data_IF_252067606021
#
_entry.id   IF_252067606021
#
_cell.length_a   1.000
_cell.length_b   1.000
_cell.length_c   1.000
_cell.angle_alpha   90.00
_cell.angle_beta   90.00
_cell.angle_gamma   90.00
#
_symmetry.space_group_name_H-M   'P 1'
#
loop_
_entity.id
_entity.type
_entity.pdbx_description
1 polymer ?
#
# COMPACT_ATOMS: atom_id res chain seq x y z
N UNK A 1 -3.89 -2.84 -44.82
CA UNK A 1 -4.95 -4.05 -44.55
C UNK A 1 -6.10 -3.71 -43.74
N UNK A 2 -7.03 -3.42 -44.07
CA UNK A 2 -8.42 -3.31 -42.95
C UNK A 2 -8.27 -4.69 -41.60
N UNK A 3 -8.07 -4.06 -40.67
CA UNK A 3 -7.67 -5.02 -39.43
C UNK A 3 -9.31 -5.86 -39.33
N UNK A 4 -9.40 -7.12 -39.56
CA UNK A 4 -10.51 -7.52 -39.21
C UNK A 4 -11.05 -7.54 -37.50
N UNK A 5 -11.94 -6.32 -37.11
CA UNK A 5 -12.14 -6.41 -35.72
C UNK A 5 -13.41 -7.11 -35.56
N UNK A 6 -13.40 -7.78 -34.47
CA UNK A 6 -14.47 -9.18 -34.04
C UNK A 6 -15.16 -8.30 -32.51
N UNK A 7 -16.27 -8.32 -32.73
CA UNK A 7 -17.27 -8.18 -31.40
C UNK A 7 -17.45 -9.00 -30.57
N UNK A 8 -17.01 -9.77 -29.62
CA UNK A 8 -17.06 -10.94 -29.23
C UNK A 8 -18.06 -10.19 -27.66
N UNK A 9 -19.15 -10.45 -27.75
CA UNK A 9 -20.08 -10.60 -26.64
C UNK A 9 -21.41 -11.19 -26.39
N UNK A 10 -21.93 -11.61 -25.55
CA UNK A 10 -22.53 -12.96 -25.12
C UNK A 10 -22.25 -14.59 -25.32
N UNK A 11 -20.99 -14.35 -25.84
CA UNK A 11 -20.12 -16.03 -26.42
C UNK A 11 -20.15 -16.81 -25.17
N UNK A 12 -21.07 -18.08 -25.04
CA UNK A 12 -20.59 -18.78 -23.94
C UNK A 12 -19.91 -20.26 -24.25
N UNK A 13 -19.30 -21.03 -23.74
CA UNK A 13 -18.73 -22.11 -24.47
C UNK A 13 -18.24 -22.82 -23.31
N UNK A 14 -18.10 -24.21 -23.12
CA UNK A 14 -17.84 -25.50 -22.11
C UNK A 14 -16.50 -25.49 -22.35
N UNK A 15 -15.90 -25.96 -23.85
CA UNK A 15 -14.44 -26.25 -23.77
C UNK A 15 -14.12 -25.57 -25.20
N UNK A 16 -12.36 -25.42 -25.16
CA UNK A 16 -12.22 -25.36 -26.55
C UNK A 16 -11.55 -26.55 -27.26
N UNK A 17 -11.83 -27.22 -28.48
CA UNK A 17 -11.44 -28.26 -29.10
C UNK A 17 -10.54 -28.14 -30.18
N UNK A 18 -11.17 -26.47 -30.93
CA UNK A 18 -9.89 -26.46 -32.21
C UNK A 18 -8.94 -25.44 -32.30
N UNK A 19 -9.08 -24.60 -31.02
CA UNK A 19 -8.12 -23.43 -31.23
C UNK A 19 -7.64 -23.53 -29.45
N UNK A 20 -6.30 -23.30 -29.35
CA UNK A 20 -5.60 -23.35 -28.68
C UNK A 20 -5.76 -21.95 -27.71
N UNK A 21 -5.81 -21.83 -25.84
CA UNK A 21 -6.15 -20.96 -25.25
C UNK A 21 -5.66 -20.06 -25.15
N UNK A 22 -4.27 -19.97 -25.63
CA UNK A 22 -3.12 -18.79 -25.76
C UNK A 22 -3.98 -17.85 -27.33
N UNK A 23 -4.20 -18.53 -28.47
CA UNK A 23 -4.64 -18.16 -29.49
C UNK A 23 -5.85 -17.64 -29.44
N UNK A 24 -6.93 -17.98 -28.60
CA UNK A 24 -8.23 -17.59 -28.42
C UNK A 24 -8.02 -16.09 -27.47
N UNK A 25 -6.95 -16.03 -26.92
CA UNK A 25 -6.53 -15.12 -25.39
C UNK A 25 -5.95 -13.77 -26.32
N UNK A 26 -5.00 -14.26 -27.27
CA UNK A 26 -4.60 -13.41 -28.37
C UNK A 26 -5.90 -12.67 -29.38
N UNK A 27 -6.99 -13.98 -29.96
CA UNK A 27 -7.87 -12.80 -30.47
C UNK A 27 -8.81 -11.56 -29.64
N UNK A 28 -8.90 -12.21 -28.15
CA UNK A 28 -9.10 -11.25 -27.50
C UNK A 28 -8.54 -9.71 -27.23
N UNK A 29 -7.52 -10.26 -26.95
CA UNK A 29 -6.33 -8.93 -26.85
C UNK A 29 -6.54 -8.28 -27.83
N UNK A 30 -6.08 -8.65 -29.21
CA UNK A 30 -5.58 -7.77 -30.28
C UNK A 30 -6.52 -7.35 -31.22
N UNK A 31 -7.69 -8.33 -31.50
CA UNK A 31 -8.85 -8.26 -32.45
C UNK A 31 -10.05 -7.90 -31.74
N UNK A 32 -10.55 -7.71 -30.90
CA UNK A 32 -11.26 -6.57 -30.21
C UNK A 32 -11.58 -5.23 -30.20
N UNK A 33 -12.55 -4.92 -30.27
CA UNK A 33 -12.46 -3.53 -30.44
C UNK A 33 -12.53 -2.47 -29.20
N UNK A 34 -13.28 -3.07 -28.37
CA UNK A 34 -13.23 -3.02 -26.81
C UNK A 34 -12.90 -3.64 -25.86
N UNK A 35 -12.60 -3.49 -24.83
CA UNK A 35 -12.16 -4.50 -23.65
C UNK A 35 -14.03 -4.40 -22.86
N UNK A 36 -13.25 -5.79 -22.96
CA UNK A 36 -15.27 -6.52 -21.90
C UNK A 36 -14.45 -7.87 -21.61
N UNK A 37 -15.45 -7.66 -20.16
CA UNK A 37 -14.51 -8.47 -19.39
C UNK A 37 -15.09 -10.16 -19.15
N UNK A 38 -16.45 -9.98 -20.07
CA UNK A 38 -16.73 -11.59 -20.15
C UNK A 38 -15.83 -12.49 -21.02
N UNK A 39 -15.52 -12.37 -22.26
CA UNK A 39 -14.88 -13.28 -22.67
C UNK A 39 -13.61 -13.88 -21.86
N UNK A 40 -13.16 -12.88 -21.27
CA UNK A 40 -12.25 -14.02 -20.31
C UNK A 40 -12.33 -14.56 -19.39
N UNK A 41 -13.29 -14.37 -18.55
CA UNK A 41 -14.20 -15.28 -17.63
C UNK A 41 -15.05 -16.25 -18.36
N UNK A 42 -15.24 -16.38 -19.35
CA UNK A 42 -15.39 -17.69 -20.12
C UNK A 42 -14.55 -18.50 -20.56
N UNK A 43 -13.50 -17.78 -20.90
CA UNK A 43 -12.07 -18.79 -20.93
C UNK A 43 -11.33 -19.33 -19.51
N UNK A 44 -11.21 -18.57 -18.70
CA UNK A 44 -10.79 -19.04 -17.43
C UNK A 44 -11.99 -19.99 -17.22
N UNK A 45 -13.36 -20.42 -16.92
CA UNK A 45 -14.28 -21.23 -16.86
C UNK A 45 -14.17 -22.52 -17.42
N UNK A 46 -14.00 -22.24 -18.88
CA UNK A 46 -13.99 -23.72 -19.87
C UNK A 46 -12.42 -24.20 -19.52
N UNK A 47 -11.06 -22.94 -18.95
CA UNK A 47 -9.75 -23.57 -18.25
C UNK A 47 -10.34 -24.41 -17.21
N UNK A 48 -10.50 -23.85 -16.41
CA UNK A 48 -10.73 -24.62 -15.33
C UNK A 48 -11.58 -26.33 -15.06
N UNK A 49 -12.96 -25.81 -16.25
CA UNK A 49 -13.42 -27.30 -16.08
C UNK A 49 -12.87 -27.84 -17.00
N UNK A 50 -11.50 -27.87 -17.38
CA UNK A 50 -10.94 -28.79 -18.39
C UNK A 50 -9.16 -29.22 -17.49
N UNK A 51 -9.29 -29.11 -15.98
CA UNK A 51 -7.85 -29.16 -15.42
C UNK A 51 -6.91 -28.01 -15.18
N UNK A 52 -6.92 -27.00 -16.48
CA UNK A 52 -6.08 -26.12 -16.10
C UNK A 52 -6.17 -24.81 -15.67
N UNK A 53 -5.83 -25.08 -14.25
CA UNK A 53 -5.71 -23.80 -13.45
C UNK A 53 -4.97 -22.93 -13.45
N UNK A 54 -3.79 -23.46 -13.72
CA UNK A 54 -2.73 -22.18 -14.42
C UNK A 54 -2.90 -21.48 -15.38
N UNK A 55 -3.40 -21.67 -16.38
CA UNK A 55 -3.52 -21.23 -17.77
C UNK A 55 -4.86 -20.13 -17.60
N UNK A 56 -5.43 -20.88 -16.67
CA UNK A 56 -6.90 -19.76 -16.23
C UNK A 56 -6.55 -18.65 -15.54
N UNK A 57 -5.68 -18.66 -14.13
CA UNK A 57 -4.60 -18.15 -13.47
C UNK A 57 -4.24 -16.72 -14.74
N UNK A 58 -3.28 -17.51 -15.68
CA UNK A 58 -2.71 -16.38 -16.84
C UNK A 58 -3.43 -15.83 -17.37
N UNK A 59 -4.87 -16.43 -17.79
CA UNK A 59 -5.97 -15.62 -18.68
C UNK A 59 -6.44 -14.72 -17.71
N UNK A 60 -7.07 -14.30 -16.23
CA UNK A 60 -7.16 -13.46 -15.76
C UNK A 60 -6.44 -12.40 -15.25
N UNK A 61 -4.73 -12.71 -15.07
CA UNK A 61 -3.67 -12.20 -15.43
C UNK A 61 -3.91 -11.08 -16.22
N UNK A 62 -3.56 -11.45 -17.61
CA UNK A 62 -3.84 -10.86 -18.41
C UNK A 62 -5.21 -10.15 -19.17
N UNK A 63 -6.43 -10.70 -18.65
CA UNK A 63 -7.59 -9.55 -18.65
C UNK A 63 -6.81 -8.39 -17.95
N UNK A 64 -7.20 -8.53 -16.37
CA UNK A 64 -6.45 -7.38 -15.68
C UNK A 64 -5.25 -6.65 -16.18
N UNK A 65 -4.36 -6.64 -16.54
CA UNK A 65 -3.74 -6.09 -17.57
C UNK A 65 -4.06 -5.31 -18.92
N UNK A 66 -4.61 -6.03 -19.77
CA UNK A 66 -5.77 -5.34 -20.56
C UNK A 66 -6.79 -4.12 -19.91
N UNK A 67 -7.70 -4.51 -19.06
CA UNK A 67 -8.87 -3.78 -18.07
C UNK A 67 -7.48 -2.25 -17.74
N UNK A 68 -6.36 -2.17 -17.58
CA UNK A 68 -5.49 -1.36 -16.95
C UNK A 68 -5.19 -0.35 -18.70
N UNK A 69 -5.21 -1.32 -19.98
CA UNK A 69 -4.61 -0.36 -20.86
C UNK A 69 -5.56 -0.45 -21.79
N UNK A 70 -6.78 -0.77 -21.72
CA UNK A 70 -7.66 -0.50 -22.60
C UNK A 70 -9.21 0.01 -22.25
N UNK A 71 -9.03 -0.17 -20.75
CA UNK A 71 -10.40 -0.02 -19.65
C UNK A 71 -10.07 1.71 -19.36
N UNK A 72 -11.39 2.30 -19.27
CA UNK A 72 -12.02 3.62 -18.91
C UNK A 72 -11.21 3.90 -17.86
N UNK A 73 -10.10 3.82 -17.57
CA UNK A 73 -9.34 3.83 -15.79
C UNK A 73 -9.06 4.97 -15.87
N UNK A 74 -9.04 6.18 -16.65
CA UNK A 74 -8.01 6.85 -17.04
C UNK A 74 -8.43 8.33 -17.70
N UNK A 75 -8.73 8.84 -15.65
CA UNK A 75 -9.30 10.64 -15.35
C UNK A 75 -7.69 10.91 -14.72
N UNK A 76 -7.53 12.11 -14.61
CA UNK A 76 -6.08 12.39 -14.04
C UNK A 76 -5.83 12.79 -12.25
N UNK A 77 -7.03 11.88 -11.79
CA UNK A 77 -6.76 12.00 -10.32
C UNK A 77 -6.05 10.33 -10.69
N UNK A 78 -5.92 9.57 -11.36
CA UNK A 78 -5.42 8.17 -11.15
C UNK A 78 -4.28 7.79 -11.06
N UNK A 79 -3.25 8.74 -10.96
CA UNK A 79 -1.93 8.82 -10.80
C UNK A 79 -1.61 8.39 -8.72
N UNK A 80 -2.13 8.96 -8.22
CA UNK A 80 -2.65 9.06 -6.70
C UNK A 80 -2.93 7.34 -6.18
N UNK A 81 -4.30 6.92 -7.15
CA UNK A 81 -4.79 6.05 -7.14
C UNK A 81 -3.82 4.74 -7.33
N UNK A 82 -3.35 4.78 -8.72
CA UNK A 82 -2.37 3.88 -9.27
C UNK A 82 -1.30 3.72 -8.36
N UNK A 83 -0.69 4.79 -7.84
CA UNK A 83 0.22 4.38 -6.75
C UNK A 83 -0.04 4.27 -5.50
N UNK A 84 -1.36 4.12 -4.88
CA UNK A 84 -2.18 3.15 -3.80
C UNK A 84 -2.94 1.92 -4.79
N UNK A 85 -3.16 1.76 -5.54
CA UNK A 85 -3.46 0.74 -5.94
C UNK A 85 -2.56 -0.30 -6.13
N UNK A 86 -1.29 -0.12 -6.55
CA UNK A 86 -0.18 -0.77 -6.78
C UNK A 86 0.16 -0.80 -5.66
N UNK A 87 0.58 -0.22 -4.29
CA UNK A 87 0.55 -0.86 -3.07
C UNK A 87 -0.44 -1.40 -2.46
N UNK A 88 -1.48 -1.81 -3.45
CA UNK A 88 -2.48 -2.13 -2.53
C UNK A 88 -2.59 -4.07 -3.64
N UNK A 89 -2.61 -3.58 -4.59
CA UNK A 89 -2.45 -5.10 -5.57
C UNK A 89 -1.37 -5.78 -5.68
N UNK A 90 0.21 -5.30 -4.89
CA UNK A 90 1.11 -6.05 -4.55
C UNK A 90 1.09 -7.06 -3.67
N UNK A 91 -0.48 -6.65 -2.69
CA UNK A 91 -0.06 -7.73 -0.98
C UNK A 91 -0.90 -8.78 -1.07
N UNK A 92 -1.52 -9.37 -2.55
CA UNK A 92 -1.92 -10.97 -2.44
C UNK A 92 -1.08 -11.95 -2.28
N UNK A 93 0.37 -11.70 -1.84
CA UNK A 93 1.26 -12.28 -2.07
C UNK A 93 2.64 -12.69 -1.28
N UNK A 94 2.86 -11.36 -0.68
CA UNK A 94 4.07 -10.84 0.40
C UNK A 94 3.48 -10.29 1.38
N UNK A 95 2.63 -10.16 2.77
CA UNK A 95 2.76 -9.68 3.41
C UNK A 95 3.84 -8.88 4.40
N UNK A 96 5.00 -9.96 4.24
CA UNK A 96 6.31 -9.65 4.90
C UNK A 96 6.84 -8.20 4.41
N UNK A 97 6.65 -7.62 2.85
CA UNK A 97 6.50 -6.54 2.40
C UNK A 97 6.20 -4.69 3.15
N UNK A 98 4.92 -5.10 4.02
CA UNK A 98 4.16 -4.05 4.87
C UNK A 98 4.99 -3.70 6.51
N UNK A 99 5.40 -5.30 7.00
CA UNK A 99 5.98 -5.19 7.85
C UNK A 99 7.42 -3.90 7.36
N UNK A 100 8.02 -4.70 6.60
CA UNK A 100 9.56 -4.17 6.54
C UNK A 100 9.35 -2.57 6.68
N UNK A 101 8.15 -2.72 5.17
CA UNK A 101 8.14 -1.18 5.24
C UNK A 101 7.57 -0.11 6.92
N UNK A 102 6.95 -0.98 7.14
CA UNK A 102 6.22 -0.55 8.68
C UNK A 102 7.60 -0.20 9.60
N UNK A 103 8.33 -1.58 9.63
CA UNK A 103 9.57 -0.81 10.43
C UNK A 103 10.27 -0.10 9.33
N UNK A 104 10.53 0.21 8.32
CA UNK A 104 11.38 1.12 7.87
C UNK A 104 10.66 2.55 8.13
N UNK A 105 9.44 2.76 8.33
CA UNK A 105 9.03 3.98 8.71
C UNK A 105 9.13 4.39 10.42
N UNK A 106 9.06 3.27 11.16
CA UNK A 106 9.26 3.59 12.24
C UNK A 106 10.73 3.99 12.80
N UNK A 107 11.86 3.37 11.68
CA UNK A 107 13.30 3.74 11.96
C UNK A 107 13.68 5.20 11.49
N UNK A 108 12.43 5.66 10.51
CA UNK A 108 12.81 7.32 10.15
C UNK A 108 12.20 7.78 11.30
N UNK A 109 11.28 7.64 12.06
CA UNK A 109 10.19 8.10 12.93
C UNK A 109 11.71 8.31 14.35
N UNK A 110 12.00 7.23 14.82
CA UNK A 110 13.51 7.38 15.24
C UNK A 110 15.02 8.11 14.96
N UNK A 111 14.45 7.77 13.81
CA UNK A 111 15.86 9.32 13.09
C UNK A 111 16.11 10.56 13.09
N UNK A 112 14.33 10.83 13.09
CA UNK A 112 13.23 11.81 13.05
C UNK A 112 13.68 12.87 15.07
N UNK A 113 13.39 11.84 15.67
CA UNK A 113 13.80 12.23 17.46
C UNK A 113 15.30 12.41 17.71
N UNK A 114 15.64 11.80 16.84
CA UNK A 114 17.47 12.22 16.98
C UNK A 114 17.74 13.06 16.76
N UNK A 115 17.32 14.02 15.28
CA UNK A 115 18.04 14.52 14.55
C UNK A 115 17.09 16.12 15.45
N UNK A 116 15.97 15.93 15.91
CA UNK A 116 15.37 16.99 16.44
C UNK A 116 16.44 17.12 17.85
N UNK A 117 16.87 15.96 18.19
CA UNK A 117 17.59 16.74 19.55
C UNK A 117 19.20 17.16 19.56
N UNK A 118 19.55 16.90 18.00
CA UNK A 118 20.99 17.57 17.78
C UNK A 118 20.82 18.86 16.99
N UNK A 119 19.48 19.45 16.80
CA UNK A 119 19.16 20.56 16.08
C UNK A 119 18.86 21.69 17.32
N UNK A 120 20.09 23.05 17.61
CA UNK A 120 20.21 23.71 18.37
C UNK A 120 19.00 24.87 17.66
N UNK A 121 18.48 25.25 18.60
CA UNK A 121 17.22 26.51 18.29
C UNK A 121 18.22 27.75 19.46
N UNK A 122 19.40 27.40 19.84
CA UNK A 122 20.11 28.82 20.43
C UNK A 122 20.98 28.27 21.43
N UNK A 123 21.47 28.91 22.44
CA UNK A 123 22.56 28.77 23.47
C UNK A 123 21.61 27.80 24.70
N UNK A 124 21.66 26.06 24.35
CA UNK A 124 21.52 25.61 25.35
C UNK A 124 20.10 24.79 25.15
N UNK A 125 19.53 25.56 24.18
CA UNK A 125 17.98 24.94 23.80
C UNK A 125 18.06 24.30 22.59
N UNK A 126 17.47 22.99 22.88
CA UNK A 126 17.10 21.84 21.71
C UNK A 126 16.06 21.96 21.60
N UNK A 127 15.95 21.29 19.78
CA UNK A 127 14.45 21.32 19.71
C UNK A 127 13.48 19.96 20.42
N UNK A 128 14.01 19.16 20.74
CA UNK A 128 13.86 18.34 21.47
C UNK A 128 14.06 18.50 23.23
N UNK A 129 12.91 19.46 24.06
CA UNK A 129 13.19 19.32 25.23
C UNK A 129 12.64 18.69 26.54
N UNK A 130 12.83 18.81 27.95
CA UNK A 130 12.15 18.19 28.88
C UNK A 130 11.03 18.69 28.91
N UNK A 131 9.98 18.76 28.72
CA UNK A 131 8.53 19.50 29.19
C UNK A 131 8.55 19.92 30.72
N UNK A 132 7.23 20.64 31.07
CA UNK A 132 6.88 21.30 32.69
C UNK A 132 7.01 20.01 33.58
N UNK A 133 6.39 18.85 32.88
CA UNK A 133 6.36 17.35 33.80
C UNK A 133 7.83 17.06 34.00
N UNK A 134 8.67 16.88 33.63
CA UNK A 134 9.70 16.71 33.98
C UNK A 134 10.47 16.88 35.21
N UNK A 135 11.38 16.05 36.06
CA UNK A 135 11.91 17.09 36.97
C UNK A 135 12.83 18.24 37.33
N UNK A 136 13.56 18.09 36.04
CA UNK A 136 14.56 19.35 35.33
C UNK A 136 13.67 19.95 33.86
N UNK A 137 12.72 20.91 33.68
CA UNK A 137 12.22 20.98 32.62
C UNK A 137 13.67 22.20 31.64
N UNK A 138 12.81 22.02 30.29
CA UNK A 138 14.12 22.85 29.50
C UNK A 138 15.46 22.30 29.63
N UNK A 139 15.60 21.04 29.52
CA UNK A 139 17.00 20.82 30.17
C UNK A 139 16.77 19.57 28.49
N UNK A 140 18.40 19.26 28.19
CA UNK A 140 18.30 17.94 26.86
C UNK A 140 17.73 16.87 26.99
N UNK A 141 17.07 15.91 26.34
CA UNK A 141 16.96 14.87 26.34
C UNK A 141 17.97 13.58 26.13
N UNK A 142 17.97 12.56 26.87
CA UNK A 142 18.92 11.82 26.80
C UNK A 142 18.78 11.58 25.18
N UNK A 143 19.50 10.15 24.50
CA UNK A 143 19.07 9.66 22.84
C UNK A 143 18.02 8.58 23.20
N UNK A 144 17.84 7.92 24.03
CA UNK A 144 16.90 6.97 24.51
C UNK A 144 14.93 7.38 24.30
N UNK A 145 15.36 9.18 25.08
CA UNK A 145 13.93 9.97 24.96
C UNK A 145 13.89 10.16 23.56
N UNK A 146 15.08 10.63 23.05
CA UNK A 146 15.11 11.41 21.62
C UNK A 146 14.47 10.35 20.84
N UNK A 147 14.82 8.98 20.70
CA UNK A 147 14.12 8.09 19.76
C UNK A 147 12.68 7.89 20.54
N UNK A 148 12.56 7.88 21.42
CA UNK A 148 10.86 7.59 22.21
C UNK A 148 10.24 8.16 22.05
N UNK A 149 10.26 10.06 21.55
CA UNK A 149 9.61 10.81 21.39
C UNK A 149 8.90 10.90 20.00
N UNK A 150 10.49 10.43 19.03
CA UNK A 150 9.58 9.96 17.54
C UNK A 150 9.02 8.95 17.24
N UNK A 151 8.90 7.69 18.22
CA UNK A 151 8.49 7.08 17.91
C UNK A 151 6.92 7.01 18.49
N UNK A 152 6.73 7.28 19.57
CA UNK A 152 5.51 7.41 20.80
C UNK A 152 4.49 8.41 19.81
N UNK A 153 5.57 9.51 19.22
CA UNK A 153 4.60 9.86 18.81
C UNK A 153 3.53 10.14 16.92
N UNK A 154 4.43 9.04 16.59
CA UNK A 154 4.02 8.35 15.16
C UNK A 154 3.27 7.13 15.09
N UNK A 155 2.98 6.52 16.71
CA UNK A 155 2.39 5.76 16.99
C UNK A 155 1.12 5.84 17.75
N UNK A 156 -0.10 5.71 17.64
CA UNK A 156 -1.58 6.02 18.63
C UNK A 156 -1.83 5.20 19.63
N UNK A 157 -0.98 4.01 19.80
CA UNK A 157 -1.38 2.85 20.51
C UNK A 157 -0.85 3.14 22.18
N UNK A 158 0.55 4.13 22.27
CA UNK A 158 0.67 4.60 23.63
C UNK A 158 -0.42 5.48 24.29
N UNK A 159 -0.90 5.49 25.34
CA UNK A 159 -1.41 6.32 25.91
C UNK A 159 -0.65 7.93 26.22
N UNK A 160 -1.29 8.99 25.71
CA UNK A 160 -0.64 10.38 25.62
C UNK A 160 0.19 11.01 26.66
N UNK A 161 0.30 9.69 27.63
CA UNK A 161 0.71 10.22 29.17
C UNK A 161 1.94 9.47 29.54
N UNK A 162 3.42 8.76 29.14
CA UNK A 162 3.88 7.84 29.07
C UNK A 162 5.21 9.25 28.41
N UNK A 163 4.97 9.56 27.26
CA UNK A 163 6.22 9.56 26.22
C UNK A 163 6.50 11.99 27.26
N UNK A 164 5.70 12.31 28.65
CA UNK A 164 5.01 13.21 29.03
C UNK A 164 6.23 14.22 29.08
N UNK A 165 7.69 13.56 29.19
CA UNK A 165 8.93 14.25 30.34
C UNK A 165 9.92 14.90 29.24
N UNK A 166 9.53 14.34 27.54
CA UNK A 166 10.49 15.28 26.53
C UNK A 166 9.39 15.44 25.49
N UNK A 167 9.59 16.52 24.91
CA UNK A 167 9.18 16.64 23.50
C UNK A 167 9.60 18.00 22.62
N UNK A 168 8.99 17.94 21.30
CA UNK A 168 9.47 19.15 20.74
C UNK A 168 9.13 20.30 21.00
N UNK A 169 9.84 21.31 21.05
CA UNK A 169 9.60 22.29 21.57
C UNK A 169 9.05 23.20 19.86
N UNK A 170 7.51 23.21 20.57
CA UNK A 170 6.91 24.18 19.05
C UNK A 170 6.79 25.79 19.30
N UNK A 171 6.98 26.10 20.06
CA UNK A 171 7.79 27.71 19.54
C UNK A 171 8.37 28.17 18.72
N UNK A 172 9.29 27.27 18.49
CA UNK A 172 10.01 27.32 17.00
C UNK A 172 9.65 26.80 15.84
N UNK A 173 9.49 27.31 14.40
CA UNK A 173 9.55 27.21 13.13
C UNK A 173 9.98 25.42 13.12
N UNK A 174 11.23 25.08 13.34
CA UNK A 174 12.21 24.10 13.75
C UNK A 174 11.14 22.96 14.53
N UNK A 175 10.61 23.24 15.29
CA UNK A 175 9.92 22.36 16.51
C UNK A 175 8.44 22.20 15.85
N UNK A 176 7.94 23.13 15.01
CA UNK A 176 6.69 22.72 14.20
C UNK A 176 6.68 21.88 12.83
N UNK A 177 8.25 22.21 11.87
CA UNK A 177 8.14 21.50 10.92
C UNK A 177 8.80 19.90 11.43
N UNK A 178 9.34 19.65 12.43
CA UNK A 178 9.16 17.78 13.37
C UNK A 178 7.99 17.42 13.26
N UNK A 179 7.23 18.48 14.15
CA UNK A 179 5.64 18.22 14.58
C UNK A 179 4.79 17.76 13.12
N UNK A 180 4.83 18.41 12.43
CA UNK A 180 4.06 18.25 11.01
C UNK A 180 5.08 16.73 10.22
N UNK A 181 6.38 16.67 10.33
CA UNK A 181 6.85 15.31 9.60
C UNK A 181 6.45 14.38 10.71
N UNK A 182 5.64 14.42 12.22
CA UNK A 182 5.23 13.41 12.50
C UNK A 182 4.15 13.16 12.68
N UNK A 183 3.26 14.11 11.80
CA UNK A 183 2.03 13.61 11.57
C UNK A 183 1.78 12.73 10.19
N UNK A 184 2.54 13.68 9.50
CA UNK A 184 2.78 12.13 7.95
C UNK A 184 3.11 10.89 8.03
N UNK A 185 4.04 10.83 9.41
CA UNK A 185 4.96 9.29 9.80
C UNK A 185 3.45 8.74 10.65
N UNK A 186 2.74 9.43 10.77
CA UNK A 186 1.19 8.75 11.95
C UNK A 186 0.77 8.40 10.52
N UNK A 187 0.25 9.09 9.87
CA UNK A 187 -0.73 8.61 8.77
C UNK A 187 -0.16 7.77 7.58
N UNK A 188 1.47 7.52 7.44
CA UNK A 188 2.07 6.33 6.79
C UNK A 188 1.69 5.08 7.76
N UNK A 189 2.12 4.87 8.96
CA UNK A 189 1.57 3.49 10.03
C UNK A 189 0.15 3.26 9.88
N UNK A 190 -0.73 3.74 9.86
CA UNK A 190 -1.92 3.54 9.70
C UNK A 190 -2.14 3.41 8.51
N UNK A 191 -1.86 4.02 7.76
CA UNK A 191 -2.23 3.10 5.93
C UNK A 191 -1.48 1.66 5.78
N UNK A 192 -0.28 1.72 6.34
CA UNK A 192 0.05 0.76 5.99
C UNK A 192 -0.30 -0.60 7.49
N UNK A 193 -0.88 0.02 8.50
CA UNK A 193 -1.63 -1.37 9.31
C UNK A 193 -3.01 -1.40 8.98
N UNK A 194 -3.49 -0.92 8.33
CA UNK A 194 -4.99 -1.17 7.78
C UNK A 194 -4.59 -2.14 6.49
N UNK A 195 -4.03 -1.65 5.52
CA UNK A 195 -3.22 -2.32 4.70
C UNK A 195 -2.71 -3.84 5.17
N UNK A 196 -1.73 -4.08 6.07
CA UNK A 196 -1.33 -5.14 6.10
C UNK A 196 -2.77 -6.29 6.85
N UNK A 197 -3.78 -5.39 7.82
CA UNK A 197 -4.93 -6.08 8.59
C UNK A 197 -5.88 -6.42 7.45
N UNK A 198 -6.50 -5.86 6.29
CA UNK A 198 -7.12 -5.57 4.95
C UNK A 198 -5.97 -7.20 3.85
N UNK A 199 -4.93 -7.04 3.90
CA UNK A 199 -4.02 -8.06 3.54
C UNK A 199 -4.47 -9.89 4.39
N UNK A 200 -4.34 -9.65 5.42
CA UNK A 200 -4.54 -10.83 6.15
C UNK A 200 -5.53 -11.28 6.28
N UNK A 201 -6.70 -10.81 6.23
CA UNK A 201 -8.08 -10.85 6.38
C UNK A 201 -8.61 -11.48 5.05
N UNK A 202 -8.10 -11.02 3.75
CA UNK A 202 -7.95 -11.14 2.45
C UNK A 202 -7.76 -13.08 2.31
N UNK A 203 -6.71 -13.51 2.78
CA UNK A 203 -6.21 -15.01 2.79
C UNK A 203 -7.08 -15.21 3.87
N UNK A 204 -7.67 -14.99 5.22
CA UNK A 204 -8.56 -16.31 5.51
C UNK A 204 -9.57 -16.39 4.54
N UNK A 205 -9.79 -15.21 4.11
CA UNK A 205 -11.38 -15.68 3.21
C UNK A 205 -11.42 -16.13 1.83
N UNK A 206 -10.15 -16.75 1.53
CA UNK A 206 -9.67 -17.82 0.26
C UNK A 206 -9.72 -18.91 1.08
N UNK A 207 -9.21 -19.07 2.22
CA UNK A 207 -8.69 -20.49 2.68
C UNK A 207 -10.33 -21.05 3.03
N UNK A 208 -11.27 -19.91 3.76
CA UNK A 208 -12.60 -20.81 4.00
C UNK A 208 -14.04 -21.11 2.67
N UNK A 209 -13.09 -20.88 1.66
CA UNK A 209 -14.36 -21.25 0.49
C UNK A 209 -14.56 -23.21 0.60
N UNK A 210 -15.43 -23.22 0.92
CA UNK A 210 -16.09 -24.61 0.63
C UNK A 210 -15.78 -25.26 -0.58
N UNK A 211 -15.57 -26.30 -0.69
CA UNK A 211 -15.50 -27.44 -1.76
C UNK A 211 -16.74 -27.52 -2.02
#
# INVERSE_FOLDING_TARGET
MPAHQITLSGLTYTSLHAVDWQEWLHLILHHTRAYRPQPYHQLAAALRASGHESAAREVLIAQQRDLYRRGDVGGSLSKGAHWLWGALAGYGYRSGRAIIALVLVLMVAAGLGIAAGHTSLGPGRFVTEHTSQARNPQSPCSLVEQIGVGIDRSVPLTPAGIGNRCDFDTSSPAGEAFTVSTWVLQALVWTLATLAIAGYLGLIRKTSAPG
#
